data_IF_115679142798
#
_entry.id   IF_115679142798
#
_cell.length_a   1.000
_cell.length_b   1.000
_cell.length_c   1.000
_cell.angle_alpha   90.00
_cell.angle_beta   90.00
_cell.angle_gamma   90.00
#
_symmetry.space_group_name_H-M   'P 1'
#
loop_
_entity.id
_entity.type
_entity.pdbx_description
1 polymer ?
#
# COMPACT_ATOMS: atom_id res chain seq x y z
N UNK A 1 -27.68 -3.04 -24.90
CA UNK A 1 -26.21 -2.92 -23.56
C UNK A 1 -24.62 -2.40 -23.82
N UNK A 2 -25.09 -1.10 -23.24
CA UNK A 2 -24.01 -0.85 -23.60
C UNK A 2 -22.52 -1.45 -23.34
N UNK A 3 -21.91 -2.24 -24.51
CA UNK A 3 -20.91 -1.85 -24.70
C UNK A 3 -19.78 -1.61 -24.78
N UNK A 4 -19.30 -1.70 -23.67
CA UNK A 4 -17.35 -1.01 -23.39
C UNK A 4 -16.78 -0.82 -24.84
N UNK A 5 -15.72 0.16 -25.10
CA UNK A 5 -14.66 0.00 -26.31
C UNK A 5 -13.84 -1.09 -26.62
N UNK A 6 -14.03 -2.01 -25.26
CA UNK A 6 -13.23 -3.41 -25.41
C UNK A 6 -14.62 -4.78 -25.59
N UNK A 7 -15.42 -4.15 -25.85
CA UNK A 7 -16.93 -5.45 -26.15
C UNK A 7 -17.12 -6.40 -25.07
N UNK A 8 -16.71 -5.93 -23.14
CA UNK A 8 -17.38 -6.44 -22.84
C UNK A 8 -18.86 -5.55 -22.09
N UNK A 9 -19.47 -6.12 -21.38
CA UNK A 9 -21.18 -5.54 -21.08
C UNK A 9 -20.91 -4.26 -19.73
N UNK A 10 -20.67 -3.26 -20.57
CA UNK A 10 -20.36 -1.87 -19.24
C UNK A 10 -21.31 -2.16 -18.18
N UNK A 11 -20.88 -3.03 -17.09
CA UNK A 11 -21.30 -2.86 -15.60
C UNK A 11 -20.57 -1.50 -14.88
N UNK A 12 -21.43 -0.45 -14.76
CA UNK A 12 -20.85 0.55 -13.78
C UNK A 12 -20.30 0.22 -12.30
N UNK A 13 -20.91 -0.77 -12.25
CA UNK A 13 -20.72 -1.64 -10.89
C UNK A 13 -18.99 -1.55 -10.52
N UNK A 14 -18.64 -2.32 -11.52
CA UNK A 14 -17.12 -2.47 -11.84
C UNK A 14 -15.76 -1.15 -11.09
N UNK A 15 -16.51 -0.05 -11.34
CA UNK A 15 -15.46 1.04 -11.21
C UNK A 15 -15.78 1.31 -9.45
N UNK A 16 -16.80 0.84 -9.21
CA UNK A 16 -17.15 0.81 -7.81
C UNK A 16 -16.03 0.05 -7.02
N UNK A 17 -15.87 -1.27 -7.52
CA UNK A 17 -15.33 -2.34 -6.65
C UNK A 17 -13.56 -2.15 -7.07
N UNK A 18 -13.27 -1.29 -8.31
CA UNK A 18 -11.95 -1.30 -8.66
C UNK A 18 -11.29 -0.09 -7.76
N UNK A 19 -11.79 0.65 -7.10
CA UNK A 19 -11.86 1.99 -6.61
C UNK A 19 -11.74 1.31 -5.30
N UNK A 20 -12.25 0.76 -4.80
CA UNK A 20 -12.30 0.32 -3.77
C UNK A 20 -11.36 -0.98 -3.17
N UNK A 21 -10.88 -1.58 -4.00
CA UNK A 21 -9.96 -2.73 -4.03
C UNK A 21 -8.56 -1.72 -3.89
N UNK A 22 -8.57 -0.94 -4.89
CA UNK A 22 -7.29 -0.17 -5.00
C UNK A 22 -6.55 1.47 -3.26
N UNK A 23 -8.00 1.12 -3.05
CA UNK A 23 -8.00 1.81 -1.60
C UNK A 23 -7.57 1.58 -0.65
N UNK A 24 -8.02 0.37 -0.50
CA UNK A 24 -7.51 -0.70 0.46
C UNK A 24 -6.38 -1.21 0.48
N UNK A 25 -5.67 -1.67 -0.75
CA UNK A 25 -4.39 -2.03 -1.17
C UNK A 25 -3.17 -0.98 -0.92
N UNK A 26 -3.68 0.25 -0.71
CA UNK A 26 -2.91 1.29 -0.85
C UNK A 26 -2.86 1.71 0.49
N UNK A 27 -4.26 1.77 1.44
CA UNK A 27 -3.50 1.73 2.94
C UNK A 27 -2.84 0.46 3.75
N UNK A 28 -3.00 -1.09 3.28
CA UNK A 28 -2.03 -1.46 3.58
C UNK A 28 -0.71 -1.23 3.53
N UNK A 29 -0.35 -0.96 1.78
CA UNK A 29 1.04 -0.80 1.42
C UNK A 29 1.36 0.50 2.17
N UNK A 30 0.68 1.60 2.40
CA UNK A 30 1.42 2.55 3.10
C UNK A 30 1.36 2.23 4.65
N UNK A 31 0.80 1.25 4.93
CA UNK A 31 0.84 1.04 6.49
C UNK A 31 2.19 0.39 6.84
N UNK A 32 2.06 -0.70 5.95
CA UNK A 32 3.70 -1.89 5.76
C UNK A 32 4.64 -0.74 5.44
N UNK A 33 5.08 0.41 4.85
CA UNK A 33 6.04 0.82 4.58
C UNK A 33 6.17 1.90 5.78
N UNK A 34 4.92 2.80 6.13
CA UNK A 34 5.39 3.32 7.58
C UNK A 34 5.64 2.47 8.82
N UNK A 35 5.32 1.14 9.08
CA UNK A 35 5.79 0.12 9.93
C UNK A 35 7.17 -0.08 9.88
N UNK A 36 8.02 -0.27 8.27
CA UNK A 36 8.84 -0.53 8.15
C UNK A 36 10.39 0.42 8.74
N UNK A 37 9.39 1.73 8.98
CA UNK A 37 10.99 2.96 8.53
C UNK A 37 10.35 3.68 9.86
N UNK A 38 8.93 3.24 10.64
CA UNK A 38 9.09 3.08 12.47
C UNK A 38 10.10 2.62 13.31
N UNK A 39 9.90 1.20 12.43
CA UNK A 39 11.38 0.10 13.03
C UNK A 39 12.44 0.61 12.52
N UNK A 40 12.65 0.84 11.70
CA UNK A 40 13.87 1.48 11.32
C UNK A 40 14.59 2.69 12.04
N UNK A 41 13.58 3.71 12.37
CA UNK A 41 13.56 4.37 13.45
C UNK A 41 14.20 4.09 14.91
N UNK A 42 13.29 2.97 14.82
CA UNK A 42 13.61 2.17 16.34
C UNK A 42 15.19 1.87 16.72
N UNK A 43 15.76 1.16 15.51
CA UNK A 43 16.72 0.65 15.49
C UNK A 43 18.15 1.62 15.60
N UNK A 44 17.76 2.40 14.66
CA UNK A 44 18.65 4.05 14.42
C UNK A 44 19.10 4.47 15.94
N UNK A 45 17.75 4.58 17.09
CA UNK A 45 17.95 5.48 17.94
C UNK A 45 19.18 5.11 19.02
N UNK A 46 19.45 3.74 19.20
CA UNK A 46 20.71 2.92 20.17
C UNK A 46 21.88 2.97 19.52
N UNK A 47 21.86 3.81 17.67
CA UNK A 47 23.23 3.94 16.86
C UNK A 47 23.94 5.41 16.70
N UNK A 48 24.74 4.81 17.16
CA UNK A 48 25.96 6.67 16.95
C UNK A 48 25.33 7.32 15.25
N UNK A 49 25.47 8.13 14.94
CA UNK A 49 25.13 9.05 13.71
C UNK A 49 26.64 8.28 12.94
N UNK A 50 26.34 7.93 11.90
CA UNK A 50 27.43 7.41 10.92
C UNK A 50 28.12 8.58 10.05
N UNK A 51 29.43 8.62 10.04
CA UNK A 51 30.19 9.23 9.37
C UNK A 51 29.62 9.54 8.20
N UNK A 52 29.70 8.31 7.64
CA UNK A 52 29.55 8.15 6.08
C UNK A 52 28.39 7.19 5.86
N UNK A 53 27.36 7.65 4.66
CA UNK A 53 26.29 6.90 4.54
C UNK A 53 26.83 5.59 4.28
N UNK A 54 25.58 4.60 4.85
CA UNK A 54 25.68 3.33 5.38
C UNK A 54 24.21 2.73 3.96
N UNK A 55 24.89 2.08 3.32
CA UNK A 55 24.21 1.17 1.91
C UNK A 55 24.26 0.00 2.46
N UNK A 56 24.47 -0.60 3.31
CA UNK A 56 24.57 -1.92 3.58
C UNK A 56 24.16 -2.57 4.82
N UNK A 57 23.13 -3.27 5.04
CA UNK A 57 23.02 -4.11 7.25
C UNK A 57 21.77 -3.65 7.19
N UNK A 58 20.77 -4.47 8.10
CA UNK A 58 19.55 -4.57 8.56
C UNK A 58 18.90 -3.04 8.08
N UNK A 59 19.39 -1.75 8.81
CA UNK A 59 18.37 -1.00 8.80
C UNK A 59 17.96 -0.46 7.07
N UNK A 60 19.17 -0.23 6.17
CA UNK A 60 19.20 0.00 4.78
C UNK A 60 17.85 -0.87 3.83
N UNK A 61 18.29 -2.88 4.67
CA UNK A 61 17.41 -3.49 3.78
C UNK A 61 16.16 -2.88 4.27
N UNK A 62 15.72 -2.98 5.44
CA UNK A 62 14.69 -3.19 6.21
C UNK A 62 13.30 -2.00 5.40
N UNK A 63 14.15 -0.77 5.22
CA UNK A 63 14.06 0.30 4.16
C UNK A 63 13.01 0.14 2.77
N UNK A 64 14.29 -0.77 2.39
CA UNK A 64 14.16 -1.31 0.74
C UNK A 64 12.92 -1.95 0.89
N UNK A 65 12.93 -3.28 2.00
CA UNK A 65 12.19 -4.53 1.60
C UNK A 65 10.55 -3.97 2.00
N UNK A 66 10.86 -3.40 2.96
CA UNK A 66 9.88 -2.16 3.77
C UNK A 66 8.55 -1.81 2.61
N UNK A 67 9.45 -0.73 1.84
CA UNK A 67 9.13 0.14 0.43
C UNK A 67 8.39 -1.17 -0.73
N UNK A 68 9.72 -2.18 -0.94
CA UNK A 68 8.75 -3.27 -2.37
C UNK A 68 7.97 -4.04 -1.83
N UNK A 69 8.32 -4.55 -0.80
CA UNK A 69 7.03 -5.23 0.35
C UNK A 69 5.82 -4.27 0.73
N UNK A 70 5.49 -3.50 0.55
CA UNK A 70 4.49 -2.48 0.89
C UNK A 70 3.22 -2.03 -0.20
N UNK A 71 5.02 -2.24 -1.22
CA UNK A 71 4.06 -2.34 -3.09
C UNK A 71 3.57 -3.43 -3.70
N UNK A 72 4.25 -4.55 -2.76
CA UNK A 72 4.01 -5.93 -3.51
C UNK A 72 2.70 -6.24 -2.79
N UNK A 73 2.65 -5.99 -1.57
CA UNK A 73 0.80 -6.18 -0.67
C UNK A 73 -0.08 -5.16 -1.18
N UNK A 74 0.26 -4.13 -1.30
CA UNK A 74 -0.77 -3.20 -2.12
C UNK A 74 -1.51 -3.90 -3.31
N UNK A 75 -0.37 -4.45 -4.38
CA UNK A 75 -0.89 -4.80 -5.28
C UNK A 75 -1.50 -6.39 -5.07
N UNK A 76 -1.02 -7.31 -4.61
CA UNK A 76 -1.82 -8.13 -4.19
C UNK A 76 -3.40 -7.98 -3.30
N UNK A 77 -3.07 -6.92 -2.67
CA UNK A 77 -4.99 -6.81 -1.95
C UNK A 77 -5.59 -6.47 -2.77
N UNK A 78 -5.16 -6.06 -3.74
CA UNK A 78 -5.94 -4.91 -4.64
C UNK A 78 -6.14 -6.60 -5.72
N UNK A 79 -5.80 -7.11 -5.82
CA UNK A 79 -5.65 -8.09 -6.98
C UNK A 79 -6.54 -9.10 -6.06
N UNK A 80 -6.52 -9.30 -5.36
CA UNK A 80 -7.58 -10.11 -4.40
C UNK A 80 -8.88 -9.41 -4.05
N UNK A 81 -9.34 -8.48 -4.13
CA UNK A 81 -10.24 -7.47 -3.86
C UNK A 81 -11.11 -7.60 -4.83
N UNK A 82 -10.42 -7.63 -6.51
CA UNK A 82 -10.60 -7.26 -8.00
C UNK A 82 -11.29 -8.90 -8.08
N UNK A 83 -11.28 -9.79 -6.94
CA UNK A 83 -11.69 -11.23 -7.80
C UNK A 83 -12.43 -11.39 -8.98
N UNK A 84 -13.88 -10.74 -8.28
CA UNK A 84 -15.14 -10.88 -9.45
C UNK A 84 -14.68 -10.18 -10.94
N UNK A 85 -13.80 -9.39 -10.75
CA UNK A 85 -13.57 -8.88 -12.08
C UNK A 85 -12.88 -9.98 -13.13
N UNK A 86 -13.87 -10.63 -14.55
CA UNK A 86 -13.41 -11.33 -15.32
C UNK A 86 -12.15 -11.57 -15.84
N UNK A 87 -11.31 -10.13 -16.66
CA UNK A 87 -10.49 -9.94 -17.39
C UNK A 87 -9.41 -9.91 -16.18
N UNK A 88 -8.60 -10.77 -16.18
CA UNK A 88 -7.11 -10.59 -15.58
C UNK A 88 -6.51 -9.75 -16.28
N UNK A 89 -6.01 -9.20 -17.25
CA UNK A 89 -5.34 -7.58 -17.72
C UNK A 89 -5.47 -6.14 -17.04
N UNK A 90 -7.36 -6.62 -16.64
CA UNK A 90 -7.07 -5.06 -15.89
C UNK A 90 -7.29 -5.30 -14.54
N UNK A 91 -7.17 -6.38 -14.23
CA UNK A 91 -7.04 -6.37 -13.30
C UNK A 91 -5.67 -6.54 -12.18
N UNK A 92 -4.59 -6.45 -13.59
CA UNK A 92 -3.48 -6.46 -13.24
C UNK A 92 -3.00 -4.85 -13.43
N UNK A 93 -3.74 -4.40 -14.30
CA UNK A 93 -3.48 -2.73 -14.67
C UNK A 93 -3.59 -2.10 -13.17
N UNK A 94 -4.91 -2.06 -12.78
CA UNK A 94 -5.66 -1.80 -11.50
C UNK A 94 -4.65 -2.35 -10.11
N UNK A 95 -3.58 -3.19 -10.05
CA UNK A 95 -2.72 -3.73 -9.27
C UNK A 95 -1.50 -3.00 -9.39
N UNK A 96 -1.11 -2.87 -10.26
CA UNK A 96 0.08 -2.20 -10.65
C UNK A 96 -0.01 -0.72 -10.17
N UNK A 97 -1.48 0.46 -10.02
CA UNK A 97 -1.63 1.48 -10.12
C UNK A 97 -2.06 1.45 -8.23
N UNK A 98 -2.28 0.49 -7.77
CA UNK A 98 -2.45 0.15 -6.30
C UNK A 98 -0.59 -0.10 -5.62
N UNK A 99 -0.08 -0.36 -6.58
CA UNK A 99 1.54 -0.79 -5.90
C UNK A 99 2.24 0.85 -6.60
N UNK A 100 1.58 1.74 -7.51
CA UNK A 100 2.64 3.11 -7.64
C UNK A 100 2.48 4.01 -6.75
N UNK A 101 1.02 3.65 -6.73
CA UNK A 101 0.25 4.88 -5.78
C UNK A 101 0.65 4.98 -4.19
N UNK A 102 1.14 3.58 -3.95
CA UNK A 102 1.73 3.41 -2.65
C UNK A 102 2.90 3.65 -2.42
N UNK A 103 4.34 3.42 -3.42
CA UNK A 103 5.38 4.17 -3.34
C UNK A 103 4.98 5.56 -3.44
N UNK A 104 4.11 6.51 -4.45
CA UNK A 104 3.98 7.94 -4.20
C UNK A 104 3.19 8.28 -2.98
N UNK A 105 2.26 7.62 -2.20
CA UNK A 105 2.00 8.07 -0.76
C UNK A 105 3.04 7.99 0.14
N UNK A 106 3.91 6.52 -0.60
CA UNK A 106 4.80 6.45 0.68
C UNK A 106 5.85 7.48 0.99
N UNK A 107 6.13 8.62 -0.13
CA UNK A 107 6.76 9.46 0.27
C UNK A 107 6.43 10.65 1.35
N UNK A 108 4.80 10.43 1.82
CA UNK A 108 4.33 11.12 2.99
C UNK A 108 4.53 10.99 4.04
N UNK A 109 5.50 9.79 4.47
CA UNK A 109 5.81 9.10 5.58
C UNK A 109 7.55 10.20 6.01
N UNK A 110 7.97 11.42 4.80
CA UNK A 110 9.14 11.62 5.24
C UNK A 110 9.33 12.98 5.65
N UNK A 111 7.81 13.97 5.65
CA UNK A 111 7.61 14.99 6.41
C UNK A 111 6.82 14.60 7.71
N UNK A 112 6.07 13.64 7.58
CA UNK A 112 5.75 13.18 8.73
C UNK A 112 6.34 12.46 9.83
N UNK A 113 7.48 11.86 9.83
CA UNK A 113 8.84 11.72 10.14
C UNK A 113 9.58 13.18 10.85
N UNK A 114 9.38 13.81 9.81
CA UNK A 114 10.43 15.44 10.17
C UNK A 114 9.29 16.29 11.20
N UNK A 115 7.96 16.09 10.81
CA UNK A 115 7.27 17.08 11.77
C UNK A 115 6.73 16.22 13.27
N UNK A 116 6.54 14.89 13.35
CA UNK A 116 6.18 14.19 14.29
C UNK A 116 6.85 13.31 14.88
N UNK A 117 7.93 12.77 14.48
CA UNK A 117 8.92 11.91 14.51
C UNK A 117 8.76 10.61 14.58
N UNK A 118 8.86 9.34 15.15
CA UNK A 118 8.20 7.87 15.41
C UNK A 118 6.98 8.40 15.78
N UNK A 119 6.23 9.26 16.47
CA UNK A 119 4.55 9.45 16.43
C UNK A 119 4.10 9.27 15.12
N UNK A 120 4.41 10.17 14.07
CA UNK A 120 3.51 10.34 13.24
C UNK A 120 3.85 8.99 12.13
N UNK A 121 4.60 7.95 11.95
CA UNK A 121 4.88 7.17 11.38
C UNK A 121 4.02 6.38 12.49
N UNK A 122 4.18 5.54 13.32
CA UNK A 122 2.95 5.03 13.96
C UNK A 122 2.09 5.03 13.92
N UNK A 123 1.59 6.38 13.40
CA UNK A 123 -0.10 6.86 13.28
C UNK A 123 -0.47 6.57 12.08
N UNK A 124 0.58 6.82 10.85
CA UNK A 124 0.41 6.38 10.32
C UNK A 124 0.33 4.66 9.81
N UNK A 125 1.12 4.13 10.04
CA UNK A 125 1.31 2.59 10.48
C UNK A 125 0.23 1.81 10.66
N UNK A 126 -0.90 2.68 11.51
CA UNK A 126 -1.53 1.77 12.66
C UNK A 126 -3.06 2.38 11.65
N UNK A 127 -3.30 3.27 11.11
CA UNK A 127 -4.51 4.26 10.47
C UNK A 127 -4.04 3.35 9.26
N UNK A 128 -3.05 3.35 8.71
CA UNK A 128 -2.88 2.06 7.37
C UNK A 128 -3.40 0.42 7.34
N UNK A 129 -2.61 0.32 8.21
CA UNK A 129 -3.42 -1.57 8.55
C UNK A 129 -4.45 -1.53 9.15
N UNK A 130 -5.25 -0.96 9.98
CA UNK A 130 -6.42 -0.92 10.26
C UNK A 130 -7.49 -0.32 9.14
N UNK A 131 -7.45 0.72 8.43
CA UNK A 131 -7.79 1.26 7.63
C UNK A 131 -7.96 0.30 6.41
N UNK A 132 -6.82 -0.03 5.80
CA UNK A 132 -6.54 -1.10 5.23
C UNK A 132 -7.30 -2.31 5.21
N UNK A 133 -7.38 -3.22 6.34
CA UNK A 133 -7.89 -4.36 6.78
C UNK A 133 -9.44 -4.03 6.83
N UNK A 134 -10.16 -3.00 7.66
CA UNK A 134 -11.85 -2.35 7.52
C UNK A 134 -11.56 -2.52 6.05
N UNK A 135 -11.22 -2.08 5.34
CA UNK A 135 -11.60 -1.57 3.93
C UNK A 135 -11.74 -3.02 3.25
N UNK A 136 -10.27 -4.20 3.28
CA UNK A 136 -10.73 -5.18 2.82
C UNK A 136 -11.60 -6.26 3.12
N UNK A 137 -11.93 -6.21 4.73
CA UNK A 137 -13.41 -6.82 5.10
C UNK A 137 -14.60 -5.97 4.24
N UNK A 138 -14.60 -5.37 4.44
CA UNK A 138 -16.04 -4.85 3.83
C UNK A 138 -16.51 -4.92 2.46
N UNK A 139 -15.07 -4.80 1.89
CA UNK A 139 -14.81 -5.46 0.47
C UNK A 139 -14.95 -6.76 -0.12
N UNK A 140 -15.01 -7.84 1.42
CA UNK A 140 -15.23 -9.04 1.01
C UNK A 140 -16.24 -9.38 1.07
N UNK A 141 -17.53 -9.01 2.16
CA UNK A 141 -18.34 -9.03 3.30
C UNK A 141 -19.37 -8.49 1.59
N UNK A 142 -19.47 -7.72 0.96
CA UNK A 142 -20.24 -7.37 0.01
C UNK A 142 -20.27 -8.08 -1.28
N UNK A 143 -18.95 -9.22 -1.54
CA UNK A 143 -18.80 -10.09 -2.75
C UNK A 143 -19.15 -11.49 -2.46
N UNK A 144 -19.61 -11.83 -0.97
CA UNK A 144 -20.58 -12.95 -0.41
C UNK A 144 -21.64 -13.16 -0.44
#
# INVERSE_FOLDING_TARGET
MDTSITGEPAAPEHVGVAFRAITAGLFVGTGVTATALYVARGLQASQPVPAVPVTTGLVPDLILTGWLGGAGLAALCAWALMAPISSSYRRGAFAMVAAFATLVLALVTMPADALFGKAGLLAISVVGLAGGLLLARRARKRLA
#
